data_IF_377975601402
#
_entry.id   IF_377975601402
#
_cell.length_a   1.000
_cell.length_b   1.000
_cell.length_c   1.000
_cell.angle_alpha   90.00
_cell.angle_beta   90.00
_cell.angle_gamma   90.00
#
_symmetry.space_group_name_H-M   'P 1'
#
loop_
_entity.id
_entity.type
_entity.pdbx_description
1 polymer ?
#
# COMPACT_ATOMS: atom_id res chain seq x y z
N UNK A 1 -12.67 -29.62 -10.61
CA UNK A 1 -13.39 -28.38 -10.36
C UNK A 1 -13.02 -28.22 -8.98
N UNK A 2 -12.09 -27.54 -8.09
CA UNK A 2 -11.82 -26.85 -6.80
C UNK A 2 -12.89 -25.83 -7.26
N UNK A 3 -13.91 -25.38 -6.09
CA UNK A 3 -13.97 -23.82 -5.89
C UNK A 3 -12.98 -22.97 -5.43
N UNK A 4 -11.83 -22.21 -5.84
CA UNK A 4 -11.44 -21.39 -5.34
C UNK A 4 -12.57 -20.62 -4.36
N UNK A 5 -12.11 -20.99 -2.64
CA UNK A 5 -12.63 -20.22 -1.34
C UNK A 5 -12.42 -18.73 -2.05
N UNK A 6 -13.37 -17.63 -2.62
CA UNK A 6 -13.22 -16.26 -2.98
C UNK A 6 -12.51 -15.87 -1.39
N UNK A 7 -11.22 -15.67 -1.81
CA UNK A 7 -10.74 -15.28 -0.07
C UNK A 7 -11.23 -13.93 0.16
N UNK A 8 -11.64 -14.13 1.63
CA UNK A 8 -12.25 -12.94 2.51
C UNK A 8 -11.64 -11.85 2.42
N UNK A 9 -11.89 -10.27 1.60
CA UNK A 9 -11.16 -9.22 1.80
C UNK A 9 -11.28 -8.92 3.30
N UNK A 10 -10.28 -7.83 3.03
CA UNK A 10 -10.07 -7.16 4.89
C UNK A 10 -11.35 -6.21 4.82
N UNK A 11 -11.89 -6.53 6.20
CA UNK A 11 -13.33 -5.92 6.55
C UNK A 11 -12.79 -4.27 6.82
N UNK A 12 -13.93 -3.39 7.34
CA UNK A 12 -13.99 -2.08 7.22
C UNK A 12 -12.77 -1.70 8.25
N UNK A 13 -13.14 -2.01 9.24
CA UNK A 13 -12.12 -1.62 10.51
C UNK A 13 -10.68 -1.89 10.11
N UNK A 14 -10.21 -3.04 9.32
CA UNK A 14 -9.02 -3.12 9.27
C UNK A 14 -8.26 -2.03 7.84
N UNK A 15 -9.07 -2.12 7.08
CA UNK A 15 -8.57 -0.87 6.15
C UNK A 15 -9.13 0.86 6.28
N UNK A 16 -9.71 0.80 7.45
CA UNK A 16 -9.70 2.02 8.34
C UNK A 16 -8.26 2.07 8.91
N UNK A 17 -7.96 1.18 9.63
CA UNK A 17 -6.89 1.05 10.73
C UNK A 17 -5.28 1.37 9.60
N UNK A 18 -5.26 0.54 8.40
CA UNK A 18 -4.11 0.47 7.88
C UNK A 18 -4.05 1.68 6.87
N UNK A 19 -5.55 2.32 6.74
CA UNK A 19 -5.67 3.89 5.96
C UNK A 19 -5.11 4.80 7.53
N UNK A 20 -5.07 4.55 8.31
CA UNK A 20 -4.51 5.79 9.42
C UNK A 20 -3.24 5.36 9.36
N UNK A 21 -2.64 3.94 9.41
CA UNK A 21 -1.19 3.53 9.47
C UNK A 21 -0.25 4.23 8.18
N UNK A 22 -0.56 4.31 6.72
CA UNK A 22 -0.59 5.10 5.39
C UNK A 22 0.26 6.87 5.99
N UNK A 23 -1.14 7.67 6.38
CA UNK A 23 -1.27 8.65 6.73
C UNK A 23 -0.20 8.95 8.01
N UNK A 24 -0.11 8.08 9.19
CA UNK A 24 1.04 8.42 10.24
C UNK A 24 2.68 8.49 9.30
N UNK A 25 2.79 7.56 8.41
CA UNK A 25 3.97 6.97 7.76
C UNK A 25 4.29 8.44 6.48
N UNK A 26 3.12 8.54 5.79
CA UNK A 26 3.05 9.83 4.99
C UNK A 26 3.89 11.56 5.98
N UNK A 27 2.89 11.40 6.94
CA UNK A 27 3.48 12.40 7.87
C UNK A 27 5.03 12.44 8.61
N UNK A 28 5.18 11.04 8.82
CA UNK A 28 7.12 10.57 8.80
C UNK A 28 7.48 11.22 7.85
N UNK A 29 7.46 10.43 6.88
CA UNK A 29 8.46 11.20 5.49
C UNK A 29 8.15 12.51 5.20
N UNK A 30 7.05 13.36 4.97
CA UNK A 30 7.23 14.59 5.19
C UNK A 30 7.83 15.50 5.78
N UNK A 31 8.00 14.96 7.64
CA UNK A 31 8.54 15.66 8.40
C UNK A 31 10.47 15.49 8.23
N UNK A 32 10.86 14.52 7.79
CA UNK A 32 12.19 14.44 7.36
C UNK A 32 12.86 15.48 6.27
N UNK A 33 11.70 15.77 5.25
CA UNK A 33 11.86 16.87 3.87
C UNK A 33 12.97 15.77 3.51
N UNK A 34 12.84 14.30 2.74
CA UNK A 34 13.93 13.51 2.13
C UNK A 34 13.70 14.41 0.88
N UNK A 35 14.45 13.67 -0.32
CA UNK A 35 14.13 14.28 -1.63
C UNK A 35 13.09 13.43 -2.66
N UNK A 36 13.06 13.76 -3.42
CA UNK A 36 12.31 12.36 -4.57
C UNK A 36 13.22 11.55 -4.75
N UNK A 37 14.37 10.85 -4.52
CA UNK A 37 14.90 10.01 -4.69
C UNK A 37 14.50 8.83 -3.56
N UNK A 38 13.73 8.09 -4.10
CA UNK A 38 13.60 6.65 -3.14
C UNK A 38 14.67 5.56 -3.01
N UNK A 39 15.46 5.83 -3.86
CA UNK A 39 16.67 4.78 -4.15
C UNK A 39 17.80 5.51 -2.97
N UNK A 40 18.22 6.83 -3.08
CA UNK A 40 19.21 7.37 -2.16
C UNK A 40 18.44 7.64 -0.93
N UNK A 41 17.25 7.29 -0.26
CA UNK A 41 16.52 7.36 0.89
C UNK A 41 15.80 6.62 1.55
N UNK A 42 15.79 5.21 0.71
CA UNK A 42 15.74 4.04 1.13
C UNK A 42 15.91 3.45 2.71
N UNK A 43 17.17 3.55 2.73
CA UNK A 43 17.84 3.04 4.11
C UNK A 43 17.11 3.91 5.48
N UNK A 44 16.78 5.06 4.68
CA UNK A 44 16.25 6.06 6.15
C UNK A 44 14.69 5.86 6.36
N UNK A 45 13.66 5.33 5.70
CA UNK A 45 12.50 4.99 5.41
C UNK A 45 12.54 3.67 6.53
N UNK A 46 13.14 2.82 6.44
CA UNK A 46 13.14 1.71 6.65
C UNK A 46 13.56 1.69 8.55
N UNK A 47 13.92 2.78 8.70
CA UNK A 47 14.57 3.52 10.01
C UNK A 47 12.90 4.00 10.92
N UNK A 48 12.43 4.34 9.99
CA UNK A 48 11.03 4.81 10.43
C UNK A 48 10.03 3.75 11.34
N UNK A 49 9.87 4.27 12.50
CA UNK A 49 8.77 3.29 13.58
C UNK A 49 7.70 3.12 12.42
N UNK A 50 7.15 4.61 12.15
CA UNK A 50 5.86 4.13 11.47
C UNK A 50 6.26 2.87 10.18
N UNK A 51 6.87 2.73 9.25
CA UNK A 51 7.05 1.69 8.48
C UNK A 51 7.16 0.51 9.08
N UNK A 52 7.99 0.31 10.10
CA UNK A 52 7.79 -1.04 10.91
C UNK A 52 6.39 -1.83 11.15
N UNK A 53 5.39 -0.76 12.04
CA UNK A 53 4.48 -0.61 12.49
C UNK A 53 3.51 -1.29 11.16
N UNK A 54 3.78 0.16 10.07
CA UNK A 54 2.67 -0.30 8.88
C UNK A 54 2.73 -1.16 8.07
N UNK A 55 3.95 -1.94 8.62
CA UNK A 55 4.46 -3.30 7.31
C UNK A 55 3.77 -4.43 8.47
N UNK A 56 3.84 -4.29 9.89
CA UNK A 56 3.46 -5.47 10.57
C UNK A 56 1.93 -5.87 10.51
N UNK A 57 1.58 -4.07 10.60
CA UNK A 57 -0.37 -4.18 10.48
C UNK A 57 -0.68 -4.67 9.56
N UNK A 58 -0.14 -4.46 8.03
CA UNK A 58 -0.54 -5.02 6.41
C UNK A 58 -0.49 -6.60 6.62
N UNK A 59 0.41 -7.02 7.37
CA UNK A 59 0.61 -8.67 7.34
C UNK A 59 -0.55 -9.23 8.21
N UNK A 60 -0.84 -8.61 9.67
CA UNK A 60 -1.87 -9.06 10.50
C UNK A 60 -3.54 -8.94 10.15
N UNK A 61 -3.56 -7.62 9.37
CA UNK A 61 -4.79 -7.56 8.61
C UNK A 61 -5.39 -8.31 7.66
N UNK A 62 -4.03 -9.17 6.94
CA UNK A 62 -4.56 -9.73 6.08
C UNK A 62 -4.92 -9.02 4.51
N UNK A 63 -3.89 -8.05 4.46
CA UNK A 63 -3.76 -7.29 3.13
C UNK A 63 -2.55 -7.94 2.21
N UNK A 64 -1.67 -8.49 3.02
CA UNK A 64 -0.43 -9.43 2.45
C UNK A 64 -0.73 -10.73 2.51
N UNK A 65 -1.13 -11.03 1.63
CA UNK A 65 -1.44 -13.28 1.69
C UNK A 65 -1.13 -13.62 0.09
N UNK A 66 -0.69 -14.77 0.39
CA UNK A 66 -0.49 -15.75 -0.83
C UNK A 66 -1.60 -15.98 -2.27
N UNK A 67 -2.80 -15.25 -1.51
CA UNK A 67 -3.95 -15.76 -1.98
C UNK A 67 -4.42 -14.79 -3.31
N UNK A 68 -3.38 -13.35 -3.02
CA UNK A 68 -3.98 -12.74 -4.13
C UNK A 68 -3.23 -12.94 -5.47
N UNK A 69 -3.85 -12.10 -6.57
CA UNK A 69 -3.68 -12.53 -7.97
C UNK A 69 -1.77 -12.06 -8.23
N UNK A 70 -0.94 -12.88 -8.83
CA UNK A 70 0.04 -12.70 -8.92
C UNK A 70 0.48 -11.69 -10.31
N UNK A 71 -0.99 -11.13 -10.91
CA UNK A 71 -0.56 -10.08 -11.94
C UNK A 71 -0.11 -9.01 -11.54
N UNK A 72 0.85 -8.36 -11.89
CA UNK A 72 1.50 -7.07 -11.76
C UNK A 72 1.04 -6.09 -12.29
N UNK A 73 0.87 -4.83 -10.84
CA UNK A 73 0.90 -3.74 -11.23
C UNK A 73 1.85 -2.58 -11.81
N UNK A 74 1.60 -2.24 -13.58
CA UNK A 74 2.51 -1.25 -13.50
C UNK A 74 2.88 -0.38 -12.40
N UNK A 75 3.47 0.18 -11.49
CA UNK A 75 3.85 0.87 -10.88
C UNK A 75 4.55 2.11 -11.62
N UNK A 76 5.00 2.08 -12.16
CA UNK A 76 5.53 3.35 -12.91
C UNK A 76 4.35 4.00 -13.54
N UNK A 77 3.32 3.89 -14.42
CA UNK A 77 2.17 4.32 -14.53
C UNK A 77 1.85 4.64 -13.62
N UNK A 78 1.21 4.30 -12.33
CA UNK A 78 0.60 4.52 -11.52
C UNK A 78 1.25 5.61 -10.72
N UNK A 79 2.38 5.51 -10.51
CA UNK A 79 3.27 6.73 -9.56
C UNK A 79 3.59 7.63 -10.58
N UNK A 80 3.04 7.85 -11.88
CA UNK A 80 3.01 9.02 -12.60
C UNK A 80 1.50 9.19 -12.49
N UNK A 81 0.71 8.50 -12.38
CA UNK A 81 -0.82 9.09 -12.48
C UNK A 81 -1.40 8.33 -11.42
N UNK A 82 -1.27 8.96 -10.17
CA UNK A 82 -2.08 8.15 -8.92
C UNK A 82 -3.52 8.12 -8.87
N UNK A 83 -3.93 8.97 -9.43
CA UNK A 83 -5.33 9.21 -9.13
C UNK A 83 -6.30 8.41 -9.97
N UNK A 84 -5.70 7.38 -11.12
CA UNK A 84 -5.78 6.13 -11.43
C UNK A 84 -6.60 5.31 -10.61
N UNK A 85 -5.73 4.83 -9.32
CA UNK A 85 -6.30 4.15 -8.14
C UNK A 85 -8.02 4.89 -7.22
N UNK A 86 -8.17 6.12 -7.35
CA UNK A 86 -9.63 6.35 -7.21
C UNK A 86 -10.78 5.76 -8.08
N UNK A 87 -10.35 5.06 -9.24
CA UNK A 87 -11.57 4.92 -10.32
C UNK A 87 -11.60 2.77 -9.67
N UNK A 88 -10.74 2.40 -9.04
CA UNK A 88 -10.03 0.58 -8.70
C UNK A 88 -11.21 0.35 -7.46
N UNK A 89 -11.88 -0.86 -7.92
CA UNK A 89 -13.17 -1.26 -6.56
C UNK A 89 -11.63 -1.40 -5.22
N UNK A 90 -12.26 -1.74 -4.40
CA UNK A 90 -11.73 -2.08 -3.04
C UNK A 90 -11.00 -3.15 -3.27
N UNK A 91 -11.55 -4.39 -3.77
CA UNK A 91 -10.77 -5.50 -4.03
C UNK A 91 -8.98 -5.62 -4.96
N UNK A 92 -9.42 -3.97 -5.67
CA UNK A 92 -8.37 -3.83 -6.33
C UNK A 92 -7.39 -3.43 -5.83
N UNK A 93 -7.46 -2.26 -4.62
CA UNK A 93 -6.48 -1.46 -3.65
C UNK A 93 -6.57 -2.21 -2.89
N UNK A 94 -7.16 -3.75 -2.39
CA UNK A 94 -6.42 -4.58 -1.88
C UNK A 94 -5.39 -5.10 -2.33
N UNK A 95 -5.45 -5.53 -3.56
CA UNK A 95 -4.57 -6.14 -4.26
C UNK A 95 -3.28 -5.41 -4.80
N UNK A 96 -3.76 -3.92 -4.93
CA UNK A 96 -2.63 -2.77 -4.89
C UNK A 96 -1.70 -2.83 -3.66
N UNK A 97 -2.27 -2.96 -2.35
CA UNK A 97 -1.37 -2.69 -1.44
C UNK A 97 -0.54 -4.04 -1.47
N UNK A 98 -1.11 -5.55 -1.38
CA UNK A 98 -0.50 -6.93 -1.21
C UNK A 98 0.90 -6.80 -2.05
N UNK A 99 0.50 -6.31 -3.70
CA UNK A 99 1.50 -6.34 -4.91
C UNK A 99 2.77 -5.09 -4.43
N UNK A 100 2.61 -4.23 -3.81
CA UNK A 100 3.13 -3.40 -3.32
C UNK A 100 3.91 -3.90 -2.33
N UNK A 101 3.56 -4.42 -1.19
CA UNK A 101 4.51 -4.71 0.04
C UNK A 101 5.25 -6.06 -0.34
N UNK A 102 4.80 -6.56 -1.37
CA UNK A 102 5.64 -7.57 -2.29
C UNK A 102 7.14 -7.33 -2.61
N UNK A 103 6.56 -6.32 -3.66
CA UNK A 103 7.51 -5.80 -4.30
C UNK A 103 8.48 -5.18 -3.34
N UNK A 104 8.35 -3.99 -2.55
CA UNK A 104 8.95 -3.86 -1.20
C UNK A 104 10.14 -4.38 -0.44
N UNK A 105 9.48 -5.85 -0.23
CA UNK A 105 10.40 -7.07 -0.13
C UNK A 105 11.19 -7.53 -1.00
N UNK A 106 11.08 -7.49 -2.27
CA UNK A 106 12.04 -7.69 -2.68
C UNK A 106 13.15 -6.74 -3.75
N UNK A 107 12.68 -5.49 -3.05
CA UNK A 107 13.65 -4.26 -3.79
C UNK A 107 14.41 -4.16 -2.34
N UNK A 108 14.23 -4.51 -0.97
CA UNK A 108 15.08 -4.11 0.10
C UNK A 108 16.26 -3.90 -0.18
N UNK A 109 17.04 -2.76 0.20
CA UNK A 109 18.71 -2.41 -0.43
C UNK A 109 18.66 -2.13 -1.69
N UNK A 110 18.06 -1.79 -2.34
CA UNK A 110 18.17 -1.35 -3.68
C UNK A 110 16.97 -0.24 -4.18
N UNK A 111 15.89 -0.12 -3.24
CA UNK A 111 15.15 1.33 -3.07
C UNK A 111 13.95 0.61 -2.41
N UNK A 112 13.11 1.66 -2.00
CA UNK A 112 11.78 1.89 -1.37
C UNK A 112 10.61 2.09 -2.16
N UNK A 113 9.71 0.75 -3.09
CA UNK A 113 8.43 0.76 -3.57
C UNK A 113 7.41 1.64 -2.98
N UNK A 114 7.60 1.88 -0.94
CA UNK A 114 6.84 2.33 -0.25
C UNK A 114 7.13 3.71 -0.54
N UNK A 115 8.14 4.11 -0.07
CA UNK A 115 8.82 5.71 -0.34
C UNK A 115 8.68 6.13 -1.70
N UNK A 116 8.62 5.58 -3.00
CA UNK A 116 8.52 6.40 -3.60
C UNK A 116 6.76 6.12 -3.95
N UNK A 117 5.90 5.29 -3.89
CA UNK A 117 4.36 5.71 -3.50
C UNK A 117 4.12 6.75 -2.67
N UNK A 118 4.70 6.94 -1.59
CA UNK A 118 4.42 8.03 -0.45
C UNK A 118 4.69 9.03 -1.62
N UNK A 119 6.13 9.47 -1.98
CA UNK A 119 6.31 10.45 -2.96
C UNK A 119 5.79 11.04 -4.04
N UNK A 120 5.07 9.67 -4.85
CA UNK A 120 4.07 10.32 -5.38
C UNK A 120 2.96 10.36 -5.36
N UNK A 121 2.53 10.46 -4.19
CA UNK A 121 0.80 10.23 -3.87
C UNK A 121 -0.22 9.21 -3.85
N UNK A 122 0.71 8.01 -4.63
CA UNK A 122 -0.45 7.21 -4.53
C UNK A 122 -1.11 6.50 -3.17
N UNK A 123 0.02 6.34 -1.97
CA UNK A 123 -0.26 5.85 -1.06
C UNK A 123 -1.40 6.76 -0.58
N UNK A 124 -1.15 7.95 -0.42
CA UNK A 124 -2.34 9.14 0.06
C UNK A 124 -3.98 8.60 -0.57
N UNK A 125 -3.98 8.53 -2.09
CA UNK A 125 -4.97 7.91 -2.56
C UNK A 125 -5.67 6.40 -2.49
N UNK A 126 -4.45 5.55 -1.88
CA UNK A 126 -4.85 4.39 -1.51
C UNK A 126 -5.62 4.00 0.27
N UNK A 127 -5.11 4.75 0.97
CA UNK A 127 -5.25 5.72 2.11
C UNK A 127 -7.16 6.34 2.29
N UNK A 128 -7.37 6.80 1.22
CA UNK A 128 -8.35 7.44 0.91
C UNK A 128 -9.48 6.52 0.94
N UNK A 129 -9.22 5.70 -0.18
CA UNK A 129 -9.87 4.50 -0.82
C UNK A 129 -10.26 3.39 0.42
N UNK A 130 -9.26 3.49 1.48
CA UNK A 130 -9.22 2.13 2.29
C UNK A 130 -9.91 2.73 3.20
N UNK A 131 -10.05 4.23 3.50
CA UNK A 131 -10.82 4.81 4.57
C UNK A 131 -12.75 4.82 3.96
N UNK A 132 -12.78 5.09 2.92
CA UNK A 132 -14.34 4.71 2.38
C UNK A 132 -14.69 3.83 2.37
N UNK A 133 -14.06 2.25 2.55
CA UNK A 133 -14.47 0.90 2.59
C UNK A 133 -14.86 0.22 1.51
N UNK A 134 -15.49 -0.94 1.31
CA UNK A 134 -16.58 -1.64 0.24
C UNK A 134 -17.46 -0.43 0.08
N UNK A 135 -17.80 0.09 -0.97
CA UNK A 135 -19.03 1.05 -1.32
C UNK A 135 -19.92 -0.11 -1.17
N UNK A 136 -20.69 0.46 -0.46
CA UNK A 136 -22.05 -0.32 -0.08
C UNK A 136 -22.59 0.06 -1.44
N UNK A 137 -23.41 -1.00 -2.24
CA UNK A 137 -24.07 -0.57 -3.46
C UNK A 137 -25.64 -0.90 -2.62
N UNK A 138 -26.22 0.36 -2.37
CA UNK A 138 -27.64 0.42 -2.02
C UNK A 138 -28.76 -0.51 -2.86
#
# INVERSE_FOLDING_TARGET
MKSEAGASLPGDAHAQALAAGIRRLELAIERESWGADSVADADLVYELPEYAELLEQAYADGFVRGDLSHEGFDFDAINATPEFLNSLPYAEICRYVHALYRAERWNFGWGSMILWAGQSGALRVVAQRLAQGEETVD
#
